data_IF_102416689976
#
_entry.id   IF_102416689976
#
_cell.length_a   1.000
_cell.length_b   1.000
_cell.length_c   1.000
_cell.angle_alpha   90.00
_cell.angle_beta   90.00
_cell.angle_gamma   90.00
#
_symmetry.space_group_name_H-M   'P 1'
#
loop_
_entity.id
_entity.type
_entity.pdbx_description
1 polymer ?
#
# COMPACT_ATOMS: atom_id res chain seq x y z
N UNK A 1 2.58 6.68 21.59
CA UNK A 1 2.91 8.30 21.42
C UNK A 1 2.49 9.25 21.80
N UNK A 2 3.58 10.51 22.15
CA UNK A 2 2.98 11.55 22.55
C UNK A 2 1.92 12.05 22.02
N UNK A 3 1.21 13.01 22.50
CA UNK A 3 -0.29 14.30 21.50
C UNK A 3 1.03 14.83 20.68
N UNK A 4 2.17 15.23 20.51
CA UNK A 4 2.87 15.89 19.59
C UNK A 4 3.34 15.10 18.86
N UNK A 5 3.99 13.84 18.59
CA UNK A 5 4.23 13.03 17.89
C UNK A 5 2.75 12.51 17.33
N UNK A 6 1.94 12.18 17.54
CA UNK A 6 0.81 12.24 16.92
C UNK A 6 0.45 13.71 15.94
N UNK A 7 0.23 14.31 16.38
CA UNK A 7 -0.10 15.88 15.67
C UNK A 7 1.26 15.96 14.68
N UNK A 8 2.01 15.85 15.05
CA UNK A 8 3.55 16.00 13.07
C UNK A 8 3.52 14.66 12.80
N UNK A 9 2.37 13.61 12.76
CA UNK A 9 1.94 13.02 11.79
C UNK A 9 1.18 12.82 11.11
N UNK A 10 1.70 13.09 9.71
CA UNK A 10 1.07 13.49 8.73
C UNK A 10 0.10 12.57 7.83
N UNK A 11 0.61 11.18 7.72
CA UNK A 11 0.47 9.78 7.00
C UNK A 11 -0.84 9.71 7.21
N UNK A 12 -1.76 9.97 8.18
CA UNK A 12 -2.75 9.77 8.47
C UNK A 12 -3.68 11.23 8.46
N UNK A 13 -3.56 11.88 8.86
CA UNK A 13 -4.20 13.25 8.47
C UNK A 13 -4.74 13.52 7.18
N UNK A 14 -3.85 12.86 6.55
CA UNK A 14 -4.45 13.47 5.06
C UNK A 14 -5.05 12.38 4.56
N UNK A 15 -5.59 11.58 5.24
CA UNK A 15 -6.50 10.68 4.65
C UNK A 15 -8.36 10.92 5.47
N UNK A 16 -8.23 11.72 6.40
CA UNK A 16 -9.50 11.98 7.27
C UNK A 16 -10.14 12.96 6.49
N UNK A 17 -10.30 13.78 5.69
CA UNK A 17 -11.27 14.40 4.90
C UNK A 17 -12.01 13.98 3.79
N UNK A 18 -11.02 12.91 3.00
CA UNK A 18 -11.71 11.93 2.06
C UNK A 18 -12.25 10.35 2.45
N UNK A 19 -11.69 10.35 3.73
CA UNK A 19 -13.02 9.35 5.00
C UNK A 19 -14.32 10.16 5.29
N UNK A 20 -13.98 11.27 5.71
CA UNK A 20 -15.52 12.12 5.69
C UNK A 20 -16.55 12.57 4.90
N UNK A 21 -15.63 12.71 3.36
CA UNK A 21 -16.31 13.24 2.43
C UNK A 21 -17.27 12.06 1.87
N UNK A 22 -16.17 10.81 1.69
CA UNK A 22 -16.50 9.64 0.60
C UNK A 22 -18.41 9.03 2.46
N UNK A 23 -17.98 8.90 3.29
CA UNK A 23 -18.66 8.73 4.04
C UNK A 23 -19.91 9.52 4.97
N UNK A 24 -20.28 10.63 4.22
CA UNK A 24 -20.30 12.24 4.35
C UNK A 24 -21.90 11.63 5.11
N UNK A 25 -22.96 10.80 4.65
CA UNK A 25 -24.37 10.00 5.43
C UNK A 25 -23.94 9.36 6.10
N UNK A 26 -22.87 8.66 6.67
CA UNK A 26 -22.57 7.22 7.19
C UNK A 26 -21.61 7.47 8.85
N UNK A 27 -21.88 7.23 9.89
CA UNK A 27 -21.10 7.45 11.07
C UNK A 27 -20.42 6.32 10.52
N UNK A 28 -18.94 6.54 10.27
CA UNK A 28 -18.09 5.47 11.02
C UNK A 28 -16.94 6.23 12.06
N UNK A 29 -16.44 4.68 12.34
CA UNK A 29 -15.90 4.80 13.31
C UNK A 29 -14.18 4.78 12.52
N UNK A 30 -13.17 5.57 12.89
CA UNK A 30 -11.74 5.82 12.60
C UNK A 30 -10.91 5.26 13.29
N UNK A 31 -10.25 4.07 13.37
CA UNK A 31 -9.21 3.80 14.25
C UNK A 31 -7.42 3.87 13.41
N UNK A 32 -6.81 5.00 13.81
CA UNK A 32 -5.83 5.24 13.31
C UNK A 32 -4.68 4.42 13.89
N UNK A 33 -3.60 3.90 12.80
CA UNK A 33 -2.55 2.76 13.38
C UNK A 33 -1.53 3.38 12.48
N UNK A 34 -0.39 3.98 13.55
CA UNK A 34 1.03 4.41 13.12
C UNK A 34 1.54 3.02 12.68
N UNK A 35 2.10 2.98 11.45
CA UNK A 35 2.94 1.60 11.21
C UNK A 35 5.07 2.27 11.26
N UNK A 36 5.47 1.74 11.68
CA UNK A 36 7.28 2.20 11.79
C UNK A 36 7.65 1.09 10.79
N UNK A 37 8.73 1.00 11.41
CA UNK A 37 10.02 -0.07 10.70
C UNK A 37 9.61 -0.92 10.70
N UNK A 38 9.44 -2.30 10.00
CA UNK A 38 8.81 -3.80 10.56
C UNK A 38 9.60 -4.50 10.08
N UNK A 39 10.20 -5.79 10.66
CA UNK A 39 10.96 -6.99 9.95
C UNK A 39 9.65 -7.65 9.16
N UNK A 40 10.26 -8.56 8.34
CA UNK A 40 8.81 -9.27 7.53
C UNK A 40 8.37 -10.43 8.43
N UNK A 41 9.13 -10.95 9.32
CA UNK A 41 8.27 -11.43 10.85
C UNK A 41 6.75 -10.59 11.41
N UNK A 42 7.49 -9.67 11.48
CA UNK A 42 6.82 -8.63 11.97
C UNK A 42 5.59 -8.36 11.51
N UNK A 43 5.55 -8.04 10.19
CA UNK A 43 4.67 -8.11 9.03
C UNK A 43 3.52 -8.80 8.72
N UNK A 44 4.24 -9.95 9.16
CA UNK A 44 3.03 -11.67 9.10
C UNK A 44 2.59 -11.74 10.50
N UNK A 45 3.19 -11.32 11.33
CA UNK A 45 2.43 -11.01 12.98
C UNK A 45 1.33 -10.05 12.55
N UNK A 46 1.47 -9.32 12.66
CA UNK A 46 1.12 -8.33 12.41
C UNK A 46 -0.09 -8.29 11.50
N UNK A 47 -0.02 -8.94 10.10
CA UNK A 47 -1.03 -9.02 9.21
C UNK A 47 -1.97 -10.06 9.48
N UNK A 48 -1.84 -11.42 10.23
CA UNK A 48 -2.49 -12.11 11.29
C UNK A 48 -2.88 -11.36 11.85
N UNK A 49 -3.07 -10.86 12.72
CA UNK A 49 -4.22 -9.69 13.92
C UNK A 49 -4.89 -9.43 12.99
N UNK A 50 -3.98 -8.69 12.42
CA UNK A 50 -5.52 -7.36 11.05
C UNK A 50 -6.24 -7.83 9.93
N UNK A 51 -6.07 -9.24 10.00
CA UNK A 51 -7.38 -10.87 9.39
C UNK A 51 -8.10 -10.24 9.77
N UNK A 52 -8.09 -10.54 11.12
CA UNK A 52 -9.49 -10.41 12.08
C UNK A 52 -10.39 -9.51 11.65
N UNK A 53 -10.28 -8.36 11.49
CA UNK A 53 -10.81 -7.39 10.84
C UNK A 53 -10.91 -7.16 9.69
N UNK A 54 -9.55 -7.09 8.89
CA UNK A 54 -9.73 -7.75 7.20
C UNK A 54 -10.91 -8.04 6.56
N UNK A 55 -11.30 -9.52 7.33
CA UNK A 55 -12.37 -10.61 6.86
C UNK A 55 -13.65 -10.56 7.19
N UNK A 56 -14.01 -9.61 8.49
CA UNK A 56 -15.45 -9.09 9.16
C UNK A 56 -16.45 -8.57 8.19
N UNK A 57 -16.14 -8.46 6.36
CA UNK A 57 -17.03 -7.57 5.91
C UNK A 57 -17.62 -6.04 6.42
N UNK A 58 -17.01 -6.02 7.89
CA UNK A 58 -17.72 -4.41 7.83
C UNK A 58 -16.75 -3.13 8.40
N UNK A 59 -15.57 -3.71 8.15
CA UNK A 59 -14.39 -2.91 8.60
C UNK A 59 -13.77 -2.69 6.97
N UNK A 60 -13.01 -1.06 6.47
CA UNK A 60 -12.78 -1.02 5.71
C UNK A 60 -10.95 -0.35 5.78
N UNK A 61 -9.94 -0.57 4.87
CA UNK A 61 -8.68 -0.63 5.10
C UNK A 61 -7.90 0.30 4.46
N UNK A 62 -7.39 1.94 4.96
CA UNK A 62 -6.66 2.25 3.77
C UNK A 62 -5.33 2.40 4.49
N UNK A 63 -4.83 2.43 3.57
CA UNK A 63 -3.23 1.94 3.30
C UNK A 63 -2.38 2.72 2.73
N UNK A 64 -1.80 3.98 3.69
CA UNK A 64 -1.00 5.47 3.29
C UNK A 64 0.06 5.03 2.79
N UNK A 65 0.64 5.15 1.21
CA UNK A 65 1.81 5.26 0.69
C UNK A 65 1.74 5.88 -0.54
N UNK A 66 3.05 6.69 -0.40
CA UNK A 66 3.42 7.78 -1.69
C UNK A 66 4.15 6.39 -2.21
N UNK A 67 4.87 6.47 -3.64
CA UNK A 67 5.66 5.59 -4.32
C UNK A 67 7.20 6.24 -4.27
N UNK A 68 7.75 5.69 -5.62
CA UNK A 68 9.12 6.20 -5.62
C UNK A 68 9.26 8.00 -5.20
N UNK A 69 10.01 8.44 -4.63
CA UNK A 69 10.78 9.78 -4.00
C UNK A 69 12.14 9.79 -4.91
N UNK A 70 12.16 10.49 -5.75
CA UNK A 70 13.43 9.87 -7.24
C UNK A 70 13.68 11.71 -6.68
N UNK A 71 15.10 11.74 -6.91
CA UNK A 71 16.21 12.78 -7.08
C UNK A 71 17.36 13.08 -5.93
N UNK A 72 18.25 13.32 -6.03
CA UNK A 72 19.59 13.66 -5.19
C UNK A 72 19.38 14.28 -3.82
N UNK A 73 18.06 14.78 -3.45
CA UNK A 73 17.20 15.27 -2.37
C UNK A 73 16.93 14.09 -1.44
N UNK A 74 16.70 12.71 -2.06
CA UNK A 74 15.90 11.96 -1.56
C UNK A 74 17.31 10.67 -1.70
N UNK A 75 18.24 11.09 -2.08
CA UNK A 75 19.45 10.05 -2.12
C UNK A 75 19.27 8.63 -2.83
N UNK A 76 18.21 9.09 -3.66
CA UNK A 76 17.50 7.98 -4.69
C UNK A 76 17.75 8.37 -6.20
N UNK A 77 18.59 7.74 -7.04
CA UNK A 77 18.70 8.17 -8.66
C UNK A 77 18.68 7.25 -9.29
N UNK A 78 18.45 5.94 -9.13
CA UNK A 78 18.27 4.90 -9.94
C UNK A 78 17.35 5.02 -10.93
N UNK A 79 17.73 4.91 -11.84
CA UNK A 79 16.73 4.43 -13.25
C UNK A 79 17.03 3.66 -14.17
N UNK A 80 16.18 2.91 -14.64
CA UNK A 80 16.00 2.02 -15.85
C UNK A 80 16.70 2.41 -17.12
N UNK A 81 18.63 2.16 -17.09
CA UNK A 81 19.63 2.98 -18.35
C UNK A 81 18.78 2.52 -20.02
N UNK A 82 17.40 1.70 -19.90
CA UNK A 82 16.44 1.37 -20.75
C UNK A 82 15.68 2.43 -21.12
N UNK A 83 15.75 3.18 -19.90
CA UNK A 83 14.39 4.26 -20.82
C UNK A 83 14.83 5.33 -20.94
N UNK A 84 14.11 5.84 -22.63
CA UNK A 84 14.56 7.19 -22.75
C UNK A 84 14.70 8.60 -22.10
N UNK A 85 13.40 8.22 -21.31
CA UNK A 85 13.35 9.78 -20.05
C UNK A 85 13.60 9.20 -18.51
N UNK A 86 14.37 10.01 -17.75
CA UNK A 86 14.49 9.75 -16.26
C UNK A 86 12.80 9.17 -15.89
N UNK A 87 12.10 10.43 -16.14
CA UNK A 87 10.52 9.47 -15.57
C UNK A 87 9.73 8.34 -15.93
N UNK A 88 10.25 7.75 -17.17
CA UNK A 88 9.44 6.73 -17.85
C UNK A 88 10.28 6.05 -16.88
N UNK A 89 11.34 5.90 -16.54
CA UNK A 89 12.49 4.64 -15.68
C UNK A 89 12.39 4.57 -14.61
N UNK A 90 11.21 6.14 -13.71
CA UNK A 90 10.65 5.82 -12.54
C UNK A 90 9.33 5.42 -12.60
N UNK A 91 8.94 5.54 -13.62
CA UNK A 91 7.37 5.09 -14.33
C UNK A 91 7.06 3.42 -14.42
N UNK A 92 8.55 2.98 -15.18
CA UNK A 92 8.61 1.54 -14.84
C UNK A 92 9.34 0.83 -13.58
N UNK A 93 9.55 1.17 -12.65
CA UNK A 93 10.64 1.01 -11.12
C UNK A 93 8.72 0.72 -10.10
N UNK A 94 8.22 1.91 -10.61
CA UNK A 94 6.95 2.06 -9.39
C UNK A 94 6.63 0.52 -10.09
N UNK A 95 5.86 0.95 -11.41
CA UNK A 95 4.95 -0.49 -12.44
C UNK A 95 5.63 -1.61 -11.68
N UNK A 96 6.92 -1.78 -11.94
CA UNK A 96 7.45 -3.55 -11.38
C UNK A 96 7.03 -3.64 -9.80
N UNK A 97 6.98 -2.58 -8.87
CA UNK A 97 6.56 -2.49 -7.58
C UNK A 97 4.85 -2.70 -7.61
N UNK A 98 4.04 -1.58 -8.01
CA UNK A 98 2.63 -2.52 -8.35
C UNK A 98 2.44 -3.85 -9.02
N UNK A 99 2.90 -3.99 -9.68
CA UNK A 99 2.99 -5.75 -10.22
C UNK A 99 3.11 -6.72 -9.22
N UNK A 100 4.00 -6.09 -8.51
CA UNK A 100 4.15 -7.11 -7.76
C UNK A 100 3.25 -7.02 -5.97
N UNK A 101 2.74 -6.00 -6.36
CA UNK A 101 1.61 -5.41 -5.08
C UNK A 101 -0.01 -6.44 -5.60
N UNK A 102 0.15 -6.41 -6.46
CA UNK A 102 -1.29 -6.97 -7.80
C UNK A 102 -0.82 -8.69 -7.71
N UNK A 103 -0.27 -8.71 -7.60
CA UNK A 103 0.67 -10.63 -7.26
C UNK A 103 -0.41 -10.76 -5.93
N UNK A 104 -0.70 -10.07 -5.23
CA UNK A 104 -1.00 -10.92 -3.37
C UNK A 104 0.01 -11.02 -2.88
N UNK A 105 1.63 -11.50 -3.47
CA UNK A 105 2.33 -12.15 -2.46
C UNK A 105 3.48 -11.18 -1.84
N UNK A 106 3.50 -11.55 -0.85
CA UNK A 106 4.12 -10.45 0.09
C UNK A 106 5.58 -11.07 0.03
N UNK A 107 6.11 -12.02 -0.41
CA UNK A 107 7.44 -12.27 -1.06
C UNK A 107 8.36 -11.57 -2.13
N UNK A 108 7.13 -11.53 -2.76
CA UNK A 108 7.52 -10.88 -4.24
C UNK A 108 7.45 -9.31 -3.97
N UNK A 109 6.94 -8.62 -3.35
CA UNK A 109 7.05 -7.74 -2.91
C UNK A 109 8.53 -7.18 -2.00
N UNK A 110 8.90 -8.23 -1.08
CA UNK A 110 9.88 -7.81 -0.72
C UNK A 110 11.18 -8.12 -1.18
N UNK A 111 10.85 -8.96 -2.43
CA UNK A 111 11.98 -9.45 -3.54
C UNK A 111 12.32 -8.16 -4.30
N UNK A 112 10.98 -7.14 -4.72
CA UNK A 112 11.27 -6.02 -5.87
C UNK A 112 11.65 -5.16 -4.70
N UNK A 113 11.55 -4.81 -3.46
CA UNK A 113 11.70 -3.98 -2.43
C UNK A 113 13.59 -3.78 -2.49
N UNK A 114 13.79 -5.05 -2.29
CA UNK A 114 15.33 -5.73 -2.09
C UNK A 114 16.51 -5.57 -3.23
N UNK A 115 15.69 -5.74 -4.34
CA UNK A 115 16.11 -5.82 -5.27
C UNK A 115 16.40 -3.78 -6.20
N UNK A 116 15.80 -3.30 -5.79
CA UNK A 116 15.11 -2.05 -6.14
C UNK A 116 15.44 -0.84 -5.36
N UNK A 117 15.64 -0.92 -3.85
CA UNK A 117 15.69 -0.34 -2.92
C UNK A 117 14.77 1.17 -3.27
N UNK A 118 13.25 0.84 -3.59
CA UNK A 118 12.76 2.06 -4.22
C UNK A 118 12.07 2.81 -3.38
N UNK A 119 12.16 3.77 -3.03
CA UNK A 119 12.08 4.73 -1.60
C UNK A 119 10.20 4.73 -1.71
N UNK A 120 9.69 3.37 -1.30
CA UNK A 120 7.88 3.75 -0.92
C UNK A 120 8.35 3.58 0.16
N UNK A 121 7.53 5.18 0.80
CA UNK A 121 7.29 5.43 2.29
C UNK A 121 6.63 4.42 3.30
N UNK A 122 5.55 3.60 2.40
CA UNK A 122 4.56 2.40 2.87
C UNK A 122 5.21 0.98 2.47
N UNK A 123 5.80 0.78 2.58
CA UNK A 123 6.22 -0.15 2.43
C UNK A 123 5.97 -1.19 3.53
N UNK A 124 6.27 -1.23 4.76
CA UNK A 124 5.71 -1.61 5.44
C UNK A 124 4.37 -1.88 6.00
N UNK A 125 3.17 -0.73 5.90
CA UNK A 125 2.00 -0.75 5.57
C UNK A 125 1.20 -2.10 5.11
N UNK A 126 2.02 -1.76 3.11
CA UNK A 126 1.83 -2.80 2.39
C UNK A 126 2.00 -3.97 2.53
N UNK A 127 3.42 -4.59 3.24
CA UNK A 127 3.90 -5.61 3.48
C UNK A 127 2.83 -6.39 4.93
N UNK A 128 1.91 -5.75 5.47
CA UNK A 128 1.17 -5.97 6.34
C UNK A 128 -0.03 -6.51 5.67
N UNK A 129 -0.58 -5.42 5.01
CA UNK A 129 -2.14 -5.45 3.65
C UNK A 129 -1.71 -7.32 3.26
N UNK A 130 -0.42 -7.80 2.43
CA UNK A 130 -0.40 -8.43 2.03
C UNK A 130 -0.26 -9.79 2.60
N UNK A 131 0.18 -9.74 3.64
CA UNK A 131 0.58 -11.10 4.56
C UNK A 131 -1.05 -11.30 5.27
N UNK A 132 -1.81 -9.80 5.79
CA UNK A 132 -3.16 -10.15 6.36
C UNK A 132 -4.32 -10.71 4.93
N UNK A 133 -3.69 -10.54 3.43
CA UNK A 133 -4.55 -11.16 2.75
C UNK A 133 -4.70 -12.43 2.44
N UNK A 134 -3.49 -12.79 2.40
CA UNK A 134 -3.16 -14.21 2.09
C UNK A 134 -3.65 -14.92 3.65
N UNK A 135 -3.88 -14.49 4.85
CA UNK A 135 -4.08 -14.90 5.44
C UNK A 135 -5.43 -15.27 5.47
N UNK A 136 -6.18 -14.64 5.46
CA UNK A 136 -8.06 -14.58 5.16
C UNK A 136 -7.96 -15.13 3.75
N UNK A 137 -7.46 -15.10 2.62
CA UNK A 137 -7.50 -16.70 1.73
C UNK A 137 -7.36 -17.84 2.29
N UNK A 138 -6.41 -17.95 3.10
CA UNK A 138 -5.71 -19.17 3.80
C UNK A 138 -7.17 -20.17 4.44
N UNK A 139 -8.32 -19.11 5.23
CA UNK A 139 -8.47 -19.24 6.40
C UNK A 139 -10.50 -19.04 6.40
N UNK A 140 -10.21 -18.12 5.12
CA UNK A 140 -12.21 -17.71 5.41
C UNK A 140 -12.38 -18.06 4.11
N UNK A 141 -11.67 -18.55 3.25
CA UNK A 141 -11.99 -19.12 1.24
C UNK A 141 -12.12 -17.72 1.12
N UNK A 142 -11.86 -16.38 1.80
CA UNK A 142 -12.15 -15.16 0.80
C UNK A 142 -11.19 -15.40 0.30
N UNK A 143 -11.11 -15.48 -1.74
CA UNK A 143 -9.87 -14.34 -2.67
C UNK A 143 -10.13 -13.29 -2.82
N UNK A 144 -9.25 -12.46 -2.90
CA UNK A 144 -8.59 -10.82 -3.07
C UNK A 144 -8.16 -10.71 -4.30
N UNK A 145 -9.01 -9.53 -5.02
CA UNK A 145 -7.96 -9.27 -6.12
C UNK A 145 -7.33 -7.77 -6.06
N UNK A 146 -6.12 -7.34 -6.32
CA UNK A 146 -5.47 -5.94 -6.00
C UNK A 146 -5.51 -5.01 -7.08
N UNK A 147 -6.06 -4.18 -7.72
CA UNK A 147 -5.96 -3.29 -8.74
C UNK A 147 -5.41 -2.08 -8.81
N UNK A 148 -4.51 -1.49 -9.50
CA UNK A 148 -4.12 -0.47 -9.06
C UNK A 148 -5.14 0.55 -10.43
N UNK A 149 -5.95 1.53 -9.90
CA UNK A 149 -6.64 2.43 -10.99
C UNK A 149 -6.51 3.26 -11.15
N UNK A 150 -5.09 4.29 -10.76
CA UNK A 150 -4.30 5.10 -11.34
C UNK A 150 -2.67 5.62 -10.65
N UNK A 151 -2.40 5.95 -11.65
CA UNK A 151 -0.80 5.97 -11.22
C UNK A 151 -0.25 7.95 -11.93
N UNK A 152 0.25 8.75 -11.15
CA UNK A 152 0.69 9.90 -11.60
C UNK A 152 2.27 10.26 -11.23
N UNK A 153 3.17 11.00 -11.69
CA UNK A 153 4.06 11.75 -10.83
C UNK A 153 4.08 13.11 -10.23
N UNK A 154 4.72 13.98 -9.47
CA UNK A 154 4.48 15.07 -9.02
C UNK A 154 4.97 15.93 -9.96
N UNK A 155 5.85 15.67 -10.77
CA UNK A 155 6.53 16.16 -12.00
C UNK A 155 7.29 15.32 -12.94
N UNK A 156 7.84 15.56 -14.25
CA UNK A 156 7.93 14.36 -15.28
C UNK A 156 9.69 15.00 -15.14
N UNK A 157 10.67 14.54 -14.86
CA UNK A 157 12.06 14.33 -14.32
C UNK A 157 12.65 14.19 -15.38
N UNK A 158 13.54 15.07 -16.27
CA UNK A 158 13.90 15.18 -17.55
C UNK A 158 15.78 15.17 -17.38
N UNK A 159 16.06 15.97 -16.37
CA UNK A 159 17.27 15.77 -15.39
C UNK A 159 17.62 15.14 -14.47
N UNK A 160 19.12 15.00 -14.40
CA UNK A 160 19.52 14.64 -13.28
C UNK A 160 19.06 15.66 -11.61
N UNK A 161 19.20 16.69 -12.30
CA UNK A 161 18.77 18.06 -11.42
C UNK A 161 17.16 17.87 -10.67
N UNK A 162 16.62 17.39 -11.22
CA UNK A 162 15.01 17.16 -11.21
C UNK A 162 15.34 16.09 -9.88
N UNK A 163 13.50 16.20 -9.67
CA UNK A 163 12.92 15.25 -8.62
C UNK A 163 11.49 15.57 -8.04
N UNK A 164 10.92 13.99 -8.57
CA UNK A 164 9.88 14.21 -8.38
C UNK A 164 9.36 13.17 -7.06
N UNK A 165 7.70 12.82 -6.99
CA UNK A 165 7.51 12.03 -6.14
C UNK A 165 6.33 11.33 -6.67
N UNK A 166 6.28 9.78 -6.61
CA UNK A 166 5.38 9.19 -7.86
C UNK A 166 4.27 9.06 -6.57
N UNK A 167 2.45 9.09 -7.10
CA UNK A 167 1.62 8.45 -6.15
C UNK A 167 0.91 7.53 -7.40
N UNK A 168 0.15 6.50 -6.33
CA UNK A 168 -0.80 5.60 -7.12
C UNK A 168 -1.97 5.19 -5.81
N UNK A 169 -2.82 4.32 -6.66
CA UNK A 169 -4.21 4.33 -5.86
C UNK A 169 -4.55 3.09 -6.40
N UNK A 170 -5.03 2.31 -5.54
CA UNK A 170 -5.53 0.71 -5.92
C UNK A 170 -6.32 0.43 -4.85
N UNK A 171 -7.67 -0.61 -5.44
CA UNK A 171 -8.80 -0.74 -4.81
C UNK A 171 -7.79 -2.57 -4.09
N UNK A 172 -8.74 -3.34 -3.43
CA UNK A 172 -8.76 -4.49 -3.23
C UNK A 172 -9.98 -4.66 -2.99
N UNK A 173 -10.22 -6.12 -3.67
CA UNK A 173 -11.47 -6.59 -3.77
C UNK A 173 -11.88 -8.10 -3.11
N UNK A 174 -12.69 -8.38 -2.99
CA UNK A 174 -13.29 -9.81 -2.42
C UNK A 174 -13.54 -10.32 -4.29
N UNK A 175 -13.03 -11.08 -4.04
CA UNK A 175 -13.23 -12.06 -5.69
C UNK A 175 -13.99 -13.39 -5.02
N UNK A 176 -15.32 -13.77 -5.81
CA UNK A 176 -16.20 -14.73 -5.71
C UNK A 176 -16.98 -14.37 -4.26
N UNK A 177 -18.66 -15.32 -4.92
CA UNK A 177 -19.55 -15.29 -4.01
C UNK A 177 -19.06 -16.08 -2.90
N UNK A 178 -19.71 -15.51 -1.31
CA UNK A 178 -19.78 -16.50 -0.56
C UNK A 178 -20.06 -17.78 -0.38
N UNK A 179 -19.39 -18.87 -1.05
CA UNK A 179 -20.10 -20.35 -0.97
C UNK A 179 -21.00 -20.04 0.19
N UNK A 180 -22.26 -20.21 0.41
CA UNK A 180 -23.18 -20.12 1.17
C UNK A 180 -23.32 -21.69 2.04
N UNK A 181 -22.64 -22.12 2.56
CA UNK A 181 -22.45 -22.87 3.51
C UNK A 181 -23.55 -22.92 4.45
N UNK A 182 -24.78 -23.39 3.32
CA UNK A 182 -26.23 -24.20 4.27
C UNK A 182 -25.80 -25.10 5.03
N UNK A 183 -25.14 -24.69 6.23
CA UNK A 183 -25.61 -25.24 7.76
C UNK A 183 -26.29 -24.71 8.86
N UNK A 184 -27.15 -24.98 8.68
CA UNK A 184 -28.01 -24.25 10.26
C UNK A 184 -28.87 -23.02 9.87
N UNK A 185 -30.28 -23.59 10.20
CA UNK A 185 -30.89 -24.31 11.23
C UNK A 185 -32.26 -25.18 9.97
#
# INVERSE_FOLDING_TARGET
MSSDMDAAEHSIEMHLPYVRHVFRDVHVKVVPVVVGSLSEEKERSFGRLFSTWLGDGESFFVISSDFCHWGTRFRYTTVDRRSEFIWQGIQRLDRDGMDAIESGSHSAFCNYQTRTDNTICGKHPIGLLLTALSYCSKHSGHNFSIRFVRYEQSSKCLTTSDSSVSYASALVQTTGSPTRNSRRA
#
